data_IF_747301382514
#
_entry.id   IF_747301382514
#
_cell.length_a   1.000
_cell.length_b   1.000
_cell.length_c   1.000
_cell.angle_alpha   90.00
_cell.angle_beta   90.00
_cell.angle_gamma   90.00
#
_symmetry.space_group_name_H-M   'P 1'
#
loop_
_entity.id
_entity.type
_entity.pdbx_description
1 polymer ?
#
# COMPACT_ATOMS: atom_id res chain seq x y z
N UNK A 1 -4.79 34.31 24.52
CA UNK A 1 -4.03 32.86 24.88
C UNK A 1 -4.46 31.95 24.87
N UNK A 2 -4.71 31.27 23.71
CA UNK A 2 -5.83 29.97 23.27
C UNK A 2 -4.74 28.84 22.74
N UNK A 3 -3.68 28.23 23.45
CA UNK A 3 -2.40 27.33 23.28
C UNK A 3 -3.41 26.19 23.04
N UNK A 4 -4.00 25.79 21.65
CA UNK A 4 -4.34 24.80 21.63
C UNK A 4 -3.57 23.64 21.17
N UNK A 5 -2.95 22.81 22.87
CA UNK A 5 -2.15 21.46 22.80
C UNK A 5 -1.62 20.62 21.65
N UNK A 6 -1.44 20.83 20.29
CA UNK A 6 -1.54 19.85 19.73
C UNK A 6 -1.10 18.27 20.49
N UNK A 7 -1.46 17.70 21.03
CA UNK A 7 -1.08 16.52 21.57
C UNK A 7 0.10 15.57 20.30
N UNK A 8 0.67 15.21 20.74
CA UNK A 8 1.94 14.44 19.95
C UNK A 8 1.08 13.21 19.15
N UNK A 9 1.05 13.27 17.93
CA UNK A 9 0.26 11.95 17.10
C UNK A 9 1.21 10.96 17.36
N UNK A 10 0.58 9.57 18.21
CA UNK A 10 1.50 8.87 18.37
C UNK A 10 2.15 8.45 17.55
N UNK A 11 3.69 7.83 17.98
CA UNK A 11 4.45 7.54 17.45
C UNK A 11 4.26 6.35 15.78
N UNK A 12 4.53 6.50 14.80
CA UNK A 12 4.02 5.59 13.99
C UNK A 12 4.44 4.36 14.46
N UNK A 13 3.59 3.26 14.23
CA UNK A 13 3.99 1.94 14.40
C UNK A 13 5.08 1.42 13.41
N UNK A 14 5.56 0.96 14.16
CA UNK A 14 7.43 -0.04 13.32
C UNK A 14 7.03 -0.17 11.77
N UNK A 15 7.17 0.47 10.68
CA UNK A 15 6.74 0.04 9.46
C UNK A 15 8.02 -1.21 9.19
N UNK A 16 7.09 -2.41 8.37
CA UNK A 16 7.94 -3.10 7.97
C UNK A 16 8.43 -3.01 6.76
N UNK A 17 9.82 -2.44 6.31
CA UNK A 17 10.31 -2.07 5.16
C UNK A 17 9.98 -3.87 4.15
N UNK A 18 10.44 -4.79 4.18
CA UNK A 18 10.11 -6.01 3.46
C UNK A 18 8.03 -6.22 3.22
N UNK A 19 7.12 -5.66 4.32
CA UNK A 19 6.02 -6.09 4.06
C UNK A 19 5.46 -4.80 2.67
N UNK A 20 5.83 -3.36 2.84
CA UNK A 20 5.71 -2.29 2.36
C UNK A 20 6.59 -2.55 0.86
N UNK A 21 7.38 -3.82 0.60
CA UNK A 21 8.68 -3.49 -0.56
C UNK A 21 7.08 -4.31 -1.17
N UNK A 22 6.94 -5.72 -0.88
CA UNK A 22 6.28 -6.46 -1.22
C UNK A 22 4.91 -6.09 -2.07
N UNK A 23 4.13 -5.54 -0.52
CA UNK A 23 2.82 -4.52 -1.01
C UNK A 23 3.33 -3.65 -2.19
N UNK A 24 3.97 -3.02 -2.60
CA UNK A 24 4.43 -1.90 -3.98
C UNK A 24 5.10 -3.30 -5.13
N UNK A 25 5.60 -4.13 -4.82
CA UNK A 25 6.37 -4.92 -6.06
C UNK A 25 4.16 -5.48 -6.61
N UNK A 26 3.40 -6.22 -5.48
CA UNK A 26 2.56 -6.42 -6.14
C UNK A 26 1.34 -5.52 -6.27
N UNK A 27 1.56 -4.55 -6.25
CA UNK A 27 0.77 -3.09 -6.52
C UNK A 27 1.00 -3.09 -8.18
N UNK A 28 2.44 -2.70 -8.25
CA UNK A 28 3.07 -2.75 -9.57
C UNK A 28 2.78 -3.54 -10.55
N UNK A 29 2.39 -5.01 -10.13
CA UNK A 29 2.06 -6.08 -11.17
C UNK A 29 0.92 -5.68 -11.29
N UNK A 30 -0.56 -5.77 -10.50
CA UNK A 30 -1.97 -4.96 -10.39
C UNK A 30 -1.65 -4.16 -11.43
N UNK A 31 -1.40 -2.82 -11.32
CA UNK A 31 -1.17 -2.13 -12.47
C UNK A 31 -0.81 -2.10 -13.78
N UNK A 32 0.39 -2.99 -13.94
CA UNK A 32 1.06 -3.63 -15.53
C UNK A 32 -0.45 -4.44 -15.73
N UNK A 33 -0.83 -5.36 -15.17
CA UNK A 33 -1.85 -6.07 -15.51
C UNK A 33 -3.41 -5.21 -15.50
N UNK A 34 -3.76 -4.55 -15.68
CA UNK A 34 -4.76 -3.51 -15.66
C UNK A 34 -4.31 -3.22 -16.73
N UNK A 35 -3.52 -2.39 -16.98
CA UNK A 35 -3.11 -1.41 -18.49
C UNK A 35 -3.44 -2.57 -19.76
N UNK A 36 -2.96 -3.76 -19.50
CA UNK A 36 -2.88 -4.41 -20.73
C UNK A 36 -4.28 -4.78 -20.72
N UNK A 37 -5.13 -5.68 -19.72
CA UNK A 37 -6.27 -6.05 -20.00
C UNK A 37 -7.10 -5.89 -18.18
N UNK A 38 -8.01 -5.09 -17.84
CA UNK A 38 -8.58 -5.12 -16.35
C UNK A 38 -9.13 -6.26 -16.05
N UNK A 39 -9.54 -6.83 -17.49
CA UNK A 39 -10.98 -8.14 -17.47
C UNK A 39 -9.69 -9.42 -17.63
N UNK A 40 -8.71 -9.46 -17.76
CA UNK A 40 -8.07 -10.30 -17.73
C UNK A 40 -7.69 -11.52 -16.49
N UNK A 41 -7.39 -12.78 -16.88
CA UNK A 41 -7.15 -13.27 -15.82
C UNK A 41 -5.99 -13.32 -14.65
N UNK A 42 -5.20 -12.83 -15.62
CA UNK A 42 -3.60 -12.03 -14.69
C UNK A 42 -4.31 -11.21 -14.01
N UNK A 43 -5.03 -10.21 -14.60
CA UNK A 43 -5.26 -9.06 -13.54
C UNK A 43 -6.21 -9.09 -12.24
N UNK A 44 -6.86 -10.42 -12.34
CA UNK A 44 -7.60 -10.88 -11.34
C UNK A 44 -6.63 -11.27 -10.36
N UNK A 45 -5.47 -12.11 -10.69
CA UNK A 45 -4.71 -13.09 -10.45
C UNK A 45 -3.43 -12.00 -9.31
N UNK A 46 -3.04 -10.88 -10.20
CA UNK A 46 -2.60 -10.47 -9.28
C UNK A 46 -2.85 -9.00 -8.11
N UNK A 47 -4.40 -8.66 -8.65
CA UNK A 47 -5.31 -8.18 -7.28
C UNK A 47 -5.33 -9.37 -6.08
N UNK A 48 -5.89 -10.50 -6.79
CA UNK A 48 -6.23 -11.47 -5.42
C UNK A 48 -4.79 -11.76 -4.53
N UNK A 49 -3.44 -11.38 -4.96
CA UNK A 49 -2.72 -11.62 -4.68
C UNK A 49 -2.00 -10.22 -3.61
N UNK A 50 -2.43 -9.07 -3.93
CA UNK A 50 -2.03 -7.67 -3.78
C UNK A 50 -2.94 -7.44 -2.68
N UNK A 51 -4.43 -8.25 -2.58
CA UNK A 51 -5.29 -8.33 -1.78
C UNK A 51 -5.15 -8.41 -0.19
N UNK A 52 -4.10 -10.19 -0.43
CA UNK A 52 -4.08 -11.01 0.27
C UNK A 52 -3.06 -10.57 1.69
N UNK A 53 -2.37 -9.98 0.45
CA UNK A 53 -1.26 -9.18 1.30
C UNK A 53 -1.15 -8.15 1.76
N UNK A 54 -1.76 -7.22 1.47
CA UNK A 54 -2.76 -5.98 1.92
C UNK A 54 -3.45 -6.66 3.32
N UNK A 55 -4.18 -7.15 3.47
CA UNK A 55 -5.14 -7.39 4.53
C UNK A 55 -4.31 -7.89 5.36
N UNK A 56 -2.67 -9.24 5.15
CA UNK A 56 -2.09 -9.54 5.94
C UNK A 56 -1.12 -8.19 6.69
N UNK A 57 -0.87 -7.04 5.99
CA UNK A 57 -0.10 -6.12 6.60
C UNK A 57 -0.41 -5.24 7.81
N UNK A 58 -0.08 -4.60 8.62
CA UNK A 58 -0.91 -3.67 9.07
C UNK A 58 -1.02 -2.31 9.08
N UNK A 59 -1.65 -1.57 9.44
CA UNK A 59 -2.22 -0.10 8.92
C UNK A 59 -1.27 0.53 8.39
N UNK A 60 -0.16 0.66 9.48
CA UNK A 60 1.14 1.54 9.17
C UNK A 60 1.81 0.97 7.52
N UNK A 61 1.96 -0.02 7.69
CA UNK A 61 2.54 -0.82 5.80
C UNK A 61 1.71 -0.28 4.89
N UNK A 62 0.45 -0.64 4.90
CA UNK A 62 -0.64 -0.52 4.02
C UNK A 62 -0.63 1.08 3.54
N UNK A 63 -0.62 1.64 4.87
CA UNK A 63 -0.73 3.59 4.34
C UNK A 63 0.98 3.97 3.74
N UNK A 64 2.38 3.41 4.07
CA UNK A 64 3.39 3.77 3.74
C UNK A 64 3.37 2.76 1.92
N UNK A 65 2.80 1.79 2.08
CA UNK A 65 2.36 1.21 0.73
C UNK A 65 1.84 1.86 -0.23
N UNK A 66 0.92 2.38 -0.09
CA UNK A 66 -0.32 3.22 -0.37
C UNK A 66 0.36 4.98 -0.87
N UNK A 67 1.31 5.19 0.45
CA UNK A 67 2.06 6.35 -0.13
C UNK A 67 3.12 6.64 -1.16
N UNK A 68 3.72 5.72 -0.99
CA UNK A 68 4.91 5.05 -2.31
C UNK A 68 3.82 4.46 -3.42
N UNK A 69 3.17 3.86 -3.63
CA UNK A 69 2.53 3.48 -5.03
C UNK A 69 2.22 5.11 -5.72
N UNK A 70 1.29 6.39 -4.84
CA UNK A 70 1.33 7.34 -4.96
C UNK A 70 1.97 8.29 -5.38
N UNK A 71 3.34 8.48 -4.71
CA UNK A 71 5.06 8.78 -5.25
C UNK A 71 5.31 8.33 -6.38
N UNK A 72 4.79 6.91 -7.01
CA UNK A 72 5.70 6.71 -8.43
C UNK A 72 4.53 6.73 -9.80
N UNK A 73 3.32 7.28 -8.86
CA UNK A 73 2.75 7.50 -10.20
C UNK A 73 1.27 6.23 -10.92
N UNK A 74 1.48 5.22 -9.58
CA UNK A 74 0.49 3.90 -9.55
C UNK A 74 -0.77 4.07 -8.64
#
# INVERSE_FOLDING_TARGET
MGLFSKKPAPAPAPINRDAVRTLLTLGMAETDAADRNIDSPSFRAAKAKFERAFRSATPADQAAAYDALRRHGY
#
